data_IF_430674012216
#
_entry.id   IF_430674012216
#
_cell.length_a   1.000
_cell.length_b   1.000
_cell.length_c   1.000
_cell.angle_alpha   90.00
_cell.angle_beta   90.00
_cell.angle_gamma   90.00
#
_symmetry.space_group_name_H-M   'P 1'
#
loop_
_entity.id
_entity.type
_entity.pdbx_description
1 polymer ?
#
# COMPACT_ATOMS: atom_id res chain seq x y z
N UNK A 1 -4.72 7.88 3.58
CA UNK A 1 -4.29 9.33 4.11
C UNK A 1 -2.49 8.45 3.71
N UNK A 2 -2.14 9.10 2.50
CA UNK A 2 -0.56 9.22 1.93
C UNK A 2 -0.15 10.57 3.13
N UNK A 3 0.44 10.09 3.55
CA UNK A 3 1.40 11.09 4.79
C UNK A 3 2.46 11.84 3.86
N UNK A 4 1.73 13.05 3.19
CA UNK A 4 3.04 13.80 2.71
C UNK A 4 4.06 14.23 3.75
N UNK A 5 5.25 13.65 4.40
CA UNK A 5 6.17 14.41 5.28
C UNK A 5 7.17 15.11 4.49
N UNK A 6 7.36 16.22 3.75
CA UNK A 6 8.42 17.12 3.15
C UNK A 6 9.66 16.47 3.94
N UNK A 7 10.61 15.53 4.37
CA UNK A 7 11.77 15.33 4.39
C UNK A 7 13.00 16.00 3.38
N UNK A 8 13.71 17.33 3.73
CA UNK A 8 14.66 17.36 3.04
C UNK A 8 15.57 16.93 3.32
N UNK A 9 15.54 15.64 2.45
CA UNK A 9 17.34 14.67 2.26
C UNK A 9 17.76 15.59 1.36
N UNK A 10 19.14 15.73 2.19
CA UNK A 10 20.32 15.92 1.35
C UNK A 10 20.27 15.64 -0.62
N UNK A 11 21.06 16.93 -1.01
CA UNK A 11 21.28 17.04 -2.45
C UNK A 11 21.42 15.93 -3.63
N UNK A 12 21.40 14.55 -2.97
CA UNK A 12 21.61 13.42 -3.87
C UNK A 12 20.75 12.77 -3.66
N UNK A 13 19.62 12.79 -3.29
CA UNK A 13 18.93 11.37 -2.91
C UNK A 13 17.40 12.23 -3.00
N UNK A 14 16.52 12.06 -3.81
CA UNK A 14 14.89 12.28 -4.06
C UNK A 14 14.69 10.77 -4.06
N UNK A 15 14.49 9.91 -3.09
CA UNK A 15 13.82 8.69 -3.23
C UNK A 15 12.14 9.16 -2.84
N UNK A 16 11.70 8.28 -3.73
CA UNK A 16 9.98 8.07 -3.95
C UNK A 16 9.40 7.58 -2.75
N UNK A 17 8.94 7.85 -1.93
CA UNK A 17 8.01 7.08 -0.37
C UNK A 17 7.06 6.57 -1.16
N UNK A 18 6.81 5.47 -0.76
CA UNK A 18 5.60 5.05 -0.91
C UNK A 18 5.03 4.34 0.48
N UNK A 19 4.26 5.13 1.42
CA UNK A 19 3.54 4.23 3.09
C UNK A 19 2.24 4.35 2.78
N UNK A 20 2.27 2.95 2.65
CA UNK A 20 0.99 2.21 2.70
C UNK A 20 1.09 1.68 4.14
N UNK A 21 0.00 2.63 5.20
CA UNK A 21 -1.19 2.35 5.87
C UNK A 21 -1.48 0.57 6.00
N UNK A 22 -1.11 -0.19 6.62
CA UNK A 22 -2.10 -1.58 6.78
C UNK A 22 -2.69 -1.72 7.86
N UNK A 23 -3.85 -1.34 8.53
CA UNK A 23 -3.80 -1.63 9.42
C UNK A 23 -4.65 -2.81 9.89
N UNK A 24 -3.86 -3.72 10.50
CA UNK A 24 -4.37 -5.05 11.36
C UNK A 24 -5.53 -4.91 12.58
N UNK A 25 -6.17 -4.77 13.04
CA UNK A 25 -7.25 -4.36 13.82
C UNK A 25 -6.66 -5.72 14.74
N UNK A 26 -6.45 -5.37 15.66
CA UNK A 26 -6.11 -6.70 17.00
C UNK A 26 -7.92 -6.34 17.91
N UNK A 27 -8.50 -7.19 17.48
CA UNK A 27 -9.65 -6.95 17.99
C UNK A 27 -9.45 -7.65 19.70
N UNK A 28 -9.33 -6.88 20.30
CA UNK A 28 -9.71 -6.46 21.59
C UNK A 28 -9.51 -5.34 22.90
N UNK A 29 -10.02 -4.29 22.81
CA UNK A 29 -9.96 -3.30 23.75
C UNK A 29 -10.11 -4.62 25.54
N UNK A 30 -9.04 -4.05 26.26
CA UNK A 30 -8.87 -4.39 27.44
C UNK A 30 -10.17 -3.34 27.94
N UNK A 31 -11.16 -3.71 28.35
CA UNK A 31 -11.68 -2.45 29.79
C UNK A 31 -10.92 -2.28 30.49
N UNK A 32 -10.90 -1.06 31.44
CA UNK A 32 -10.27 -0.97 32.68
C UNK A 32 -10.40 -1.62 33.47
N UNK A 33 -8.97 -2.40 34.25
CA UNK A 33 -9.19 -3.24 34.98
C UNK A 33 -7.61 -2.47 35.66
N UNK A 34 -7.60 -1.71 36.57
CA UNK A 34 -6.26 -1.79 36.95
C UNK A 34 -5.79 -3.32 37.37
N UNK A 35 -4.31 -3.26 36.88
CA UNK A 35 -3.60 -4.14 36.73
C UNK A 35 -1.84 -4.11 37.08
N UNK A 36 -1.41 -3.34 38.23
CA UNK A 36 -0.23 -3.68 38.03
C UNK A 36 0.64 -4.98 37.83
N UNK A 37 0.82 -5.15 36.46
CA UNK A 37 1.77 -5.82 35.78
C UNK A 37 3.11 -5.22 35.12
N UNK A 38 4.12 -5.21 35.80
CA UNK A 38 5.43 -4.53 35.60
C UNK A 38 5.91 -5.98 34.69
N UNK A 39 5.88 -5.49 32.87
CA UNK A 39 6.75 -6.20 32.17
C UNK A 39 8.48 -5.93 32.76
N UNK A 40 9.01 -6.73 33.74
CA UNK A 40 10.16 -6.31 34.25
C UNK A 40 11.71 -6.82 32.95
N UNK A 41 12.44 -5.89 32.59
CA UNK A 41 13.07 -6.62 31.87
C UNK A 41 14.51 -7.57 32.21
N UNK A 42 14.59 -8.58 31.77
CA UNK A 42 15.06 -10.08 32.39
C UNK A 42 16.60 -9.62 31.19
N UNK A 43 17.19 -9.04 31.87
CA UNK A 43 18.73 -9.47 30.89
C UNK A 43 19.37 -10.46 31.37
N UNK A 44 18.90 -11.56 30.47
CA UNK A 44 20.18 -12.72 30.77
C UNK A 44 21.07 -12.78 29.53
N UNK A 45 22.47 -12.47 29.75
CA UNK A 45 23.66 -12.41 28.84
C UNK A 45 23.56 -14.69 28.99
N UNK A 46 23.85 -14.88 27.82
CA UNK A 46 24.37 -16.24 27.52
C UNK A 46 24.87 -16.95 27.01
N UNK A 47 26.35 -16.97 26.76
CA UNK A 47 27.44 -17.11 26.23
C UNK A 47 27.35 -18.89 25.62
N UNK A 48 27.42 -18.83 24.47
CA UNK A 48 28.08 -20.12 24.19
C UNK A 48 27.76 -21.61 24.55
N UNK A 49 27.71 -22.60 23.62
CA UNK A 49 27.89 -23.57 22.86
C UNK A 49 27.13 -24.30 22.44
N UNK A 50 27.89 -25.08 21.53
CA UNK A 50 27.26 -26.20 20.18
C UNK A 50 26.98 -27.70 21.04
N UNK A 51 26.01 -28.32 20.03
CA UNK A 51 26.05 -29.87 20.20
C UNK A 51 25.51 -30.71 21.13
N UNK A 52 24.29 -31.61 20.10
CA UNK A 52 24.41 -33.05 20.34
C UNK A 52 22.94 -33.92 21.26
N UNK A 53 21.89 -33.78 20.50
CA UNK A 53 21.25 -35.58 20.46
C UNK A 53 20.78 -35.78 21.66
N UNK A 54 19.67 -35.79 22.55
CA UNK A 54 19.01 -37.27 22.33
C UNK A 54 17.95 -37.42 23.88
N UNK A 55 16.90 -38.08 22.69
CA UNK A 55 15.41 -38.88 23.38
C UNK A 55 16.04 -38.71 25.09
N UNK A 56 14.27 -38.44 25.52
CA UNK A 56 13.22 -39.49 26.12
C UNK A 56 12.18 -38.53 26.68
N UNK A 57 11.19 -39.70 26.35
CA UNK A 57 10.02 -39.89 27.51
C UNK A 57 9.37 -38.68 28.51
N UNK A 58 8.00 -37.99 28.02
CA UNK A 58 6.82 -38.84 28.15
C UNK A 58 6.24 -38.01 29.40
N UNK A 59 4.69 -37.78 29.08
CA UNK A 59 4.13 -37.60 29.67
C UNK A 59 2.38 -37.41 29.20
N UNK A 60 1.71 -38.21 28.92
CA UNK A 60 0.40 -37.73 28.64
C UNK A 60 -0.83 -37.09 30.04
N UNK A 61 -1.50 -35.97 30.08
CA UNK A 61 -3.14 -36.13 29.70
C UNK A 61 -3.43 -34.57 30.25
N UNK A 62 -4.39 -34.26 30.00
CA UNK A 62 -6.15 -33.89 29.58
C UNK A 62 -6.04 -32.55 29.12
N UNK A 63 -7.33 -32.94 27.95
CA UNK A 63 -8.05 -31.63 27.08
C UNK A 63 -8.76 -31.07 28.22
N UNK A 64 -8.79 -30.15 28.02
CA UNK A 64 -10.26 -29.53 28.15
C UNK A 64 -10.45 -27.74 27.26
N UNK A 65 -11.45 -28.24 26.19
CA UNK A 65 -11.76 -27.54 25.30
C UNK A 65 -12.41 -26.11 25.70
N UNK A 66 -11.39 -25.16 24.92
CA UNK A 66 -11.82 -24.10 24.93
C UNK A 66 -11.36 -23.45 23.92
N UNK A 67 -12.39 -23.06 22.72
CA UNK A 67 -12.20 -22.46 21.29
C UNK A 67 -11.80 -21.26 21.59
N UNK A 68 -10.07 -20.97 21.30
CA UNK A 68 -9.30 -19.87 21.25
C UNK A 68 -9.31 -19.49 19.83
N UNK A 69 -10.17 -18.83 19.71
CA UNK A 69 -10.08 -18.70 18.20
C UNK A 69 -8.44 -17.74 18.39
N UNK A 70 -7.56 -18.27 17.56
CA UNK A 70 -6.52 -18.38 17.59
C UNK A 70 -5.82 -17.32 16.73
N UNK A 71 -6.04 -15.76 16.66
CA UNK A 71 -5.11 -14.67 15.58
C UNK A 71 -3.65 -15.90 15.29
N UNK A 72 -3.73 -16.22 14.06
CA UNK A 72 -2.20 -16.67 13.72
C UNK A 72 -1.55 -15.23 14.06
N UNK A 73 -0.72 -15.59 14.41
CA UNK A 73 0.16 -14.29 14.60
C UNK A 73 1.26 -15.12 13.65
N UNK A 74 1.42 -14.17 12.56
CA UNK A 74 2.31 -14.32 11.09
C UNK A 74 3.66 -13.71 11.72
N UNK A 75 4.81 -13.84 12.03
CA UNK A 75 5.85 -13.68 12.34
C UNK A 75 6.30 -12.51 11.35
N UNK A 76 6.53 -11.21 11.75
CA UNK A 76 7.31 -10.44 10.74
C UNK A 76 8.49 -10.98 9.99
N UNK A 77 8.64 -10.80 8.47
CA UNK A 77 9.72 -11.54 7.72
C UNK A 77 11.37 -10.65 8.21
N UNK A 78 10.38 -9.88 8.94
CA UNK A 78 11.26 -8.98 9.61
C UNK A 78 11.70 -8.35 10.83
N UNK A 79 12.70 -8.09 11.93
CA UNK A 79 12.56 -7.25 13.23
C UNK A 79 13.08 -6.32 13.08
N UNK A 80 13.10 -5.54 13.61
CA UNK A 80 13.48 -4.28 13.75
C UNK A 80 13.30 -4.18 15.66
N UNK A 81 14.19 -3.99 16.55
CA UNK A 81 14.12 -4.52 17.54
C UNK A 81 13.48 -3.11 18.36
N UNK A 82 13.78 -1.95 17.89
CA UNK A 82 13.15 -0.56 18.00
C UNK A 82 11.43 -0.65 17.71
N UNK A 83 11.19 -1.01 17.02
CA UNK A 83 9.47 -1.24 16.25
C UNK A 83 9.06 -2.61 16.47
N UNK A 84 9.65 -3.70 17.25
CA UNK A 84 8.73 -4.72 17.82
C UNK A 84 7.64 -4.77 19.17
N UNK A 85 7.13 -5.22 18.88
CA UNK A 85 5.61 -5.02 19.78
C UNK A 85 5.33 -6.51 20.27
N UNK A 86 4.88 -6.57 21.61
CA UNK A 86 4.46 -7.28 22.67
C UNK A 86 3.35 -8.33 21.45
N UNK A 87 2.94 -9.77 21.67
CA UNK A 87 2.07 -9.95 20.88
C UNK A 87 0.70 -10.10 21.67
N UNK A 88 1.42 -9.95 23.37
CA UNK A 88 -0.09 -9.80 24.31
C UNK A 88 -0.60 -9.15 24.61
N UNK A 89 0.60 -7.72 24.47
CA UNK A 89 -0.46 -6.39 25.22
C UNK A 89 -0.18 -5.35 23.55
N UNK A 90 0.66 -5.27 22.77
CA UNK A 90 0.87 -5.04 21.71
C UNK A 90 1.53 -3.58 21.37
N UNK A 91 2.32 -3.82 22.84
CA UNK A 91 3.48 -2.63 22.89
C UNK A 91 4.16 -2.59 22.61
N UNK A 92 5.21 -1.48 22.71
CA UNK A 92 6.60 -1.95 21.96
C UNK A 92 7.69 -2.50 23.44
N UNK A 93 8.37 -3.61 22.53
CA UNK A 93 9.04 -4.35 23.16
C UNK A 93 9.96 -3.53 24.53
N UNK A 94 10.60 -2.32 23.21
CA UNK A 94 11.51 -1.42 24.05
C UNK A 94 10.67 0.06 24.41
N UNK A 95 11.35 0.32 25.47
CA UNK A 95 10.45 2.07 25.85
C UNK A 95 11.84 2.85 25.61
N UNK A 96 11.05 4.04 25.65
CA UNK A 96 12.23 5.89 26.13
C UNK A 96 12.17 6.12 24.28
N UNK A 97 13.51 6.92 24.84
CA UNK A 97 13.34 7.92 23.02
C UNK A 97 14.42 6.88 22.40
N UNK A 98 13.92 7.18 21.00
CA UNK A 98 14.52 7.06 19.86
C UNK A 98 15.77 7.95 19.14
N UNK A 99 16.67 7.74 18.52
CA UNK A 99 17.49 8.11 17.98
C UNK A 99 17.54 7.74 16.36
N UNK A 100 17.15 8.06 15.18
CA UNK A 100 17.30 7.96 14.03
C UNK A 100 18.25 8.12 13.23
N UNK A 101 19.10 7.94 12.56
CA UNK A 101 20.27 8.02 11.43
C UNK A 101 19.87 8.66 10.39
N UNK A 102 20.37 9.62 9.09
CA UNK A 102 19.84 10.89 8.30
C UNK A 102 19.83 10.03 6.76
N UNK A 103 19.68 8.64 6.72
CA UNK A 103 19.48 7.61 5.63
C UNK A 103 18.08 7.88 5.03
N UNK A 104 17.78 7.41 4.26
CA UNK A 104 15.98 7.19 4.23
C UNK A 104 15.39 5.95 4.64
N UNK A 105 16.62 5.02 4.40
CA UNK A 105 15.77 4.23 5.53
C UNK A 105 15.56 4.62 6.70
N UNK A 106 16.39 5.03 7.68
CA UNK A 106 16.26 5.65 9.01
C UNK A 106 14.92 6.84 9.28
N UNK A 107 15.08 7.50 8.10
CA UNK A 107 13.81 8.53 8.20
C UNK A 107 12.55 7.36 8.04
N UNK A 108 12.42 6.68 7.24
CA UNK A 108 11.22 5.65 7.13
C UNK A 108 11.33 4.79 8.81
N UNK A 109 12.10 4.45 8.71
CA UNK A 109 12.07 3.73 10.09
C UNK A 109 11.10 4.38 11.18
N UNK A 110 11.67 5.99 11.31
CA UNK A 110 11.44 6.72 12.26
C UNK A 110 9.62 7.40 11.99
N UNK A 111 9.86 7.65 10.75
CA UNK A 111 8.08 7.90 10.35
C UNK A 111 6.70 7.08 10.88
N UNK A 112 7.49 5.45 11.00
CA UNK A 112 6.64 4.17 11.34
C UNK A 112 7.00 4.07 12.67
N UNK A 113 7.83 4.46 12.92
CA UNK A 113 7.70 4.84 14.75
C UNK A 113 6.98 5.56 15.66
N UNK A 114 6.80 6.80 14.63
CA UNK A 114 5.76 7.70 15.12
C UNK A 114 4.10 7.63 15.05
N UNK A 115 3.93 6.94 14.09
CA UNK A 115 2.43 6.76 13.30
C UNK A 115 1.79 5.22 14.25
N UNK A 116 2.81 4.34 15.16
CA UNK A 116 3.13 3.69 15.83
C UNK A 116 2.48 4.30 17.66
N UNK A 117 3.40 5.40 17.44
CA UNK A 117 3.42 6.22 19.00
C UNK A 117 1.73 7.09 18.88
N UNK A 118 1.69 7.27 17.87
CA UNK A 118 0.65 8.31 17.56
C UNK A 118 -0.56 7.46 17.55
N UNK A 119 -1.31 6.34 16.77
CA UNK A 119 -2.21 5.64 16.53
C UNK A 119 -2.36 4.09 17.37
N UNK A 120 -1.14 3.78 17.87
CA UNK A 120 -0.67 1.94 18.26
C UNK A 120 -1.03 1.23 17.26
N UNK A 121 -0.72 1.53 15.51
CA UNK A 121 -1.10 1.30 14.86
C UNK A 121 0.43 0.77 14.14
N UNK A 122 0.74 -0.54 13.71
CA UNK A 122 2.29 -0.49 12.67
C UNK A 122 1.97 -0.52 11.17
N UNK A 123 2.85 -0.12 10.59
CA UNK A 123 2.45 0.21 9.26
C UNK A 123 4.09 -0.55 8.04
N UNK A 124 3.86 -0.62 7.26
CA UNK A 124 4.72 -1.19 6.45
C UNK A 124 5.05 -0.20 5.35
N UNK A 125 6.10 -0.03 4.90
CA UNK A 125 6.79 0.80 3.90
C UNK A 125 7.62 0.38 2.91
N UNK A 126 7.63 1.08 1.58
CA UNK A 126 8.53 0.61 0.41
C UNK A 126 9.34 1.85 0.48
N UNK A 127 10.48 1.64 -0.01
CA UNK A 127 11.34 2.68 -0.68
C UNK A 127 12.00 2.44 -2.01
N UNK A 128 11.64 3.16 -2.93
CA UNK A 128 12.41 2.68 -4.42
C UNK A 128 12.29 4.42 -5.59
N UNK A 129 13.01 4.46 -6.36
CA UNK A 129 13.39 5.49 -7.46
C UNK A 129 12.44 5.56 -8.09
N UNK A 130 10.76 5.47 -7.68
CA UNK A 130 9.50 6.10 -8.46
C UNK A 130 8.53 5.35 -7.61
N UNK A 131 7.23 5.69 -7.70
CA UNK A 131 6.22 5.48 -7.11
C UNK A 131 5.63 3.71 -7.47
N UNK A 132 5.81 3.53 -8.11
CA UNK A 132 5.90 1.55 -8.80
C UNK A 132 6.02 0.70 -8.28
N UNK A 133 7.46 1.44 -8.07
CA UNK A 133 8.49 0.33 -7.31
C UNK A 133 8.58 0.33 -5.63
N UNK A 134 8.43 1.86 -5.11
CA UNK A 134 7.81 1.93 -3.63
C UNK A 134 7.12 1.11 -3.47
N UNK A 135 5.84 1.57 -3.95
CA UNK A 135 4.84 0.70 -3.65
C UNK A 135 4.43 -0.88 -3.94
N UNK A 136 5.18 -1.31 -4.51
CA UNK A 136 5.14 -2.56 -4.77
C UNK A 136 6.37 -3.11 -3.66
N UNK A 137 7.60 -2.32 -3.33
CA UNK A 137 8.47 -2.76 -2.28
C UNK A 137 7.42 -2.90 -0.92
N UNK A 138 6.55 -1.80 -0.45
CA UNK A 138 5.81 -1.69 0.77
C UNK A 138 4.97 -2.72 0.80
N UNK A 139 4.25 -3.70 0.08
CA UNK A 139 4.00 -5.19 0.33
C UNK A 139 4.74 -6.08 0.29
N UNK A 140 6.05 -5.98 0.22
CA UNK A 140 6.90 -7.20 0.05
C UNK A 140 7.39 -7.46 1.41
N UNK A 141 7.62 -6.93 2.59
CA UNK A 141 7.81 -7.49 3.52
C UNK A 141 6.86 -6.82 4.54
N UNK A 142 5.36 -7.11 3.93
CA UNK A 142 4.19 -7.10 5.35
C UNK A 142 4.52 -8.60 6.38
N UNK A 143 3.88 -8.50 7.07
CA UNK A 143 3.75 -7.33 7.72
C UNK A 143 4.50 -6.45 8.45
N UNK A 144 4.75 -5.47 9.07
CA UNK A 144 5.55 -4.56 10.21
C UNK A 144 6.92 -4.26 9.45
N UNK A 145 6.98 -4.67 8.27
CA UNK A 145 8.49 -4.41 7.95
C UNK A 145 8.63 -3.19 6.82
N UNK A 146 9.86 -3.00 6.83
CA UNK A 146 10.30 -2.06 5.30
C UNK A 146 10.91 -2.74 4.55
N UNK A 147 10.87 -2.45 3.25
CA UNK A 147 11.87 -2.80 2.13
C UNK A 147 12.19 -1.35 1.26
N UNK A 148 13.45 -1.47 0.60
CA UNK A 148 14.29 -0.28 0.53
C UNK A 148 14.75 -1.24 -1.54
N UNK A 149 14.81 -0.37 -2.36
CA UNK A 149 14.92 -0.89 -4.47
C UNK A 149 16.00 0.25 -3.99
N UNK A 150 17.43 0.05 -4.08
CA UNK A 150 18.23 0.89 -4.82
C UNK A 150 18.07 1.51 -5.83
N UNK A 151 18.83 3.05 -5.81
CA UNK A 151 18.38 3.83 -7.03
C UNK A 151 19.36 3.44 -8.14
N UNK A 152 19.34 2.39 -8.62
CA UNK A 152 20.20 1.46 -9.84
C UNK A 152 19.45 1.03 -10.55
N UNK A 153 20.26 0.70 -11.83
CA UNK A 153 19.66 0.46 -13.13
C UNK A 153 19.54 -0.98 -12.46
N UNK A 154 20.48 -1.66 -11.96
CA UNK A 154 20.41 -3.06 -12.05
C UNK A 154 19.94 -3.51 -10.90
N UNK A 155 19.41 -2.38 -9.97
CA UNK A 155 18.62 -3.00 -8.42
C UNK A 155 17.67 -3.05 -9.05
N UNK A 156 16.89 -2.37 -9.55
CA UNK A 156 15.42 -2.06 -10.42
C UNK A 156 15.98 -3.00 -11.50
N UNK A 157 16.33 -3.72 -12.14
CA UNK A 157 16.06 -4.77 -13.27
C UNK A 157 15.91 -6.04 -13.12
N UNK A 158 16.85 -6.39 -11.91
CA UNK A 158 16.53 -7.88 -10.84
C UNK A 158 15.21 -7.84 -10.46
N UNK A 159 14.92 -6.84 -9.73
CA UNK A 159 13.75 -6.53 -9.21
C UNK A 159 12.52 -6.58 -9.64
N UNK A 160 12.46 -6.32 -10.89
CA UNK A 160 11.54 -6.41 -11.98
C UNK A 160 11.19 -7.39 -12.31
N UNK A 161 12.35 -8.33 -13.22
CA UNK A 161 12.39 -9.46 -13.94
C UNK A 161 11.74 -10.43 -13.08
N UNK A 162 12.11 -10.95 -11.66
CA UNK A 162 11.25 -11.90 -11.18
C UNK A 162 9.92 -11.75 -10.63
N UNK A 163 9.60 -10.61 -10.40
CA UNK A 163 8.45 -9.82 -10.09
C UNK A 163 7.32 -10.84 -11.10
N UNK A 164 6.07 -11.25 -10.19
CA UNK A 164 4.80 -11.71 -11.01
C UNK A 164 3.75 -10.41 -10.94
N UNK A 165 3.29 -10.72 -12.27
CA UNK A 165 2.31 -9.57 -13.16
C UNK A 165 1.72 -9.12 -11.71
N UNK A 166 0.86 -10.14 -11.11
CA UNK A 166 -0.19 -9.83 -10.43
C UNK A 166 0.32 -8.82 -9.51
N UNK A 167 1.12 -9.42 -8.96
CA UNK A 167 1.94 -7.82 -8.35
C UNK A 167 1.65 -6.73 -8.41
N UNK A 168 1.92 -6.35 -9.88
CA UNK A 168 2.44 -5.34 -9.89
C UNK A 168 0.74 -4.09 -10.17
N UNK A 169 0.92 -3.20 -9.38
CA UNK A 169 -0.48 -2.20 -9.46
C UNK A 169 -1.25 -1.82 -10.85
N UNK A 170 -2.30 -2.04 -10.82
CA UNK A 170 -3.43 -2.21 -12.04
C UNK A 170 -3.05 -3.23 -13.14
N UNK A 171 -2.97 -3.95 -12.65
CA UNK A 171 -2.59 -5.80 -13.02
C UNK A 171 -3.73 -6.67 -11.77
N UNK A 172 -5.10 -6.49 -12.35
CA UNK A 172 -5.57 -7.30 -11.53
C UNK A 172 -6.23 -8.48 -12.10
N UNK A 173 -7.20 -9.71 -11.48
CA UNK A 173 -7.35 -11.00 -11.71
C UNK A 173 -8.05 -11.36 -13.34
N UNK A 174 -8.58 -10.67 -13.73
CA UNK A 174 -8.98 -10.36 -15.30
C UNK A 174 -7.91 -10.20 -16.04
N UNK A 175 -6.97 -9.15 -16.20
CA UNK A 175 -5.49 -9.16 -16.95
C UNK A 175 -4.63 -10.12 -16.57
N UNK A 176 -4.59 -10.22 -15.29
CA UNK A 176 -3.78 -11.55 -15.29
C UNK A 176 -3.88 -12.97 -15.93
N UNK A 177 -5.14 -13.62 -15.71
CA UNK A 177 -5.67 -14.29 -16.72
C UNK A 177 -5.76 -14.05 -17.95
N UNK A 178 -5.87 -12.98 -18.53
CA UNK A 178 -5.59 -12.73 -19.72
C UNK A 178 -4.19 -12.74 -20.22
N UNK A 179 -2.92 -12.37 -18.96
CA UNK A 179 -1.64 -12.45 -19.85
C UNK A 179 -1.08 -14.38 -19.61
N UNK A 180 -1.76 -14.86 -18.76
CA UNK A 180 -1.35 -16.22 -18.18
C UNK A 180 -2.10 -17.22 -19.52
N UNK A 181 -3.14 -16.66 -20.08
CA UNK A 181 -3.67 -17.33 -21.75
C UNK A 181 -2.08 -17.01 -22.50
N UNK A 182 -1.34 -16.39 -22.38
CA UNK A 182 -0.25 -16.15 -23.40
C UNK A 182 1.02 -16.58 -22.54
N UNK A 183 1.15 -17.67 -21.34
CA UNK A 183 1.75 -18.06 -20.54
C UNK A 183 2.90 -16.79 -20.17
N UNK A 184 2.17 -15.54 -20.10
CA UNK A 184 3.00 -14.45 -19.14
C UNK A 184 2.69 -14.56 -17.75
N UNK A 185 3.77 -15.17 -17.28
CA UNK A 185 3.51 -14.83 -15.36
C UNK A 185 4.52 -13.51 -14.87
N UNK A 186 5.28 -13.18 -15.60
CA UNK A 186 6.02 -12.26 -14.90
C UNK A 186 6.32 -11.28 -15.99
N UNK A 187 7.23 -9.88 -14.96
CA UNK A 187 7.50 -8.94 -16.01
C UNK A 187 8.64 -9.43 -17.20
N UNK A 188 9.55 -9.94 -16.57
CA UNK A 188 9.91 -10.72 -17.88
C UNK A 188 9.69 -11.23 -19.05
N UNK A 189 8.69 -11.91 -18.99
CA UNK A 189 8.04 -12.27 -20.09
C UNK A 189 6.94 -11.49 -20.76
N UNK A 190 6.97 -9.88 -19.99
CA UNK A 190 6.16 -9.02 -20.96
C UNK A 190 6.92 -8.33 -21.92
N UNK A 191 8.43 -8.17 -21.39
CA UNK A 191 9.46 -7.98 -22.64
C UNK A 191 9.63 -9.05 -23.46
N UNK A 192 9.54 -9.88 -23.19
CA UNK A 192 9.98 -11.64 -24.23
C UNK A 192 9.05 -11.68 -25.28
N UNK A 193 7.52 -11.18 -24.78
CA UNK A 193 6.79 -11.60 -25.52
C UNK A 193 5.52 -10.52 -26.00
N UNK A 194 6.70 -8.89 -25.62
CA UNK A 194 6.59 -7.83 -26.69
C UNK A 194 5.52 -7.78 -27.90
N UNK A 195 6.60 -8.85 -28.51
CA UNK A 195 5.68 -8.98 -30.16
C UNK A 195 4.69 -9.09 -29.88
N UNK A 196 3.88 -10.29 -29.44
CA UNK A 196 2.37 -10.62 -29.43
C UNK A 196 1.79 -10.01 -28.70
N UNK A 197 1.88 -9.45 -27.71
CA UNK A 197 1.39 -8.56 -26.95
C UNK A 197 0.85 -6.94 -28.05
N UNK A 198 1.59 -6.85 -28.42
CA UNK A 198 1.81 -5.80 -29.68
C UNK A 198 0.55 -5.79 -30.44
N UNK A 199 -0.04 -6.94 -30.72
CA UNK A 199 -1.20 -7.23 -32.01
C UNK A 199 -1.74 -7.79 -30.89
N UNK A 200 -2.26 -8.15 -29.88
CA UNK A 200 -3.09 -8.68 -28.97
C UNK A 200 -3.93 -7.52 -27.99
N UNK A 201 -2.47 -6.63 -27.43
CA UNK A 201 -3.28 -5.83 -26.70
C UNK A 201 -3.65 -4.21 -27.26
N UNK A 202 -4.14 -3.58 -26.54
CA UNK A 202 -4.72 -2.30 -26.34
C UNK A 202 -3.19 -1.32 -26.89
N UNK A 203 -3.03 -0.25 -27.88
CA UNK A 203 -1.80 0.82 -27.48
C UNK A 203 -1.37 1.07 -25.69
N UNK A 204 -2.36 1.32 -25.39
CA UNK A 204 -2.74 2.17 -23.71
C UNK A 204 -2.06 1.02 -23.12
N UNK A 205 -2.58 -0.09 -23.15
CA UNK A 205 -2.20 -1.72 -22.26
C UNK A 205 -0.66 -1.70 -22.91
N UNK A 206 -0.44 -2.26 -24.02
CA UNK A 206 1.34 -1.92 -24.50
C UNK A 206 1.96 -0.72 -24.14
N UNK A 207 2.08 -0.12 -24.05
CA UNK A 207 2.53 1.23 -23.32
C UNK A 207 2.42 1.07 -21.71
N UNK A 208 1.21 0.63 -21.38
CA UNK A 208 1.32 0.14 -19.82
C UNK A 208 2.13 -0.90 -19.44
N UNK A 209 2.74 -2.05 -20.01
CA UNK A 209 2.89 -3.44 -20.09
C UNK A 209 4.48 -2.74 -20.22
N UNK A 210 5.18 -2.41 -21.50
CA UNK A 210 6.77 -1.95 -21.53
C UNK A 210 6.92 -1.38 -20.58
N UNK A 211 6.35 -0.02 -19.88
CA UNK A 211 6.43 0.82 -19.09
C UNK A 211 6.71 -0.01 -17.46
N UNK A 212 6.15 -0.64 -16.89
CA UNK A 212 6.18 -1.22 -15.88
C UNK A 212 7.19 -2.35 -15.89
N UNK A 213 7.37 -3.00 -17.13
CA UNK A 213 8.52 -3.97 -17.28
C UNK A 213 9.97 -3.62 -17.51
N UNK A 214 10.41 -2.29 -17.49
CA UNK A 214 10.82 -1.62 -17.59
C UNK A 214 11.19 -0.85 -15.96
N UNK A 215 10.45 -1.03 -15.35
CA UNK A 215 9.84 -0.57 -13.53
C UNK A 215 9.95 0.95 -13.47
N UNK A 216 9.34 1.46 -14.27
CA UNK A 216 9.47 3.23 -14.52
C UNK A 216 7.60 3.31 -14.26
N UNK A 217 7.21 4.24 -13.70
CA UNK A 217 5.99 4.68 -13.05
C UNK A 217 5.57 5.58 -14.12
N UNK A 218 4.23 6.29 -13.67
CA UNK A 218 3.59 7.30 -14.38
C UNK A 218 3.50 8.58 -13.47
N UNK A 219 5.07 9.05 -12.88
CA UNK A 219 4.76 10.11 -12.19
C UNK A 219 4.40 11.52 -12.64
N UNK A 220 3.77 11.82 -13.76
CA UNK A 220 3.71 12.85 -14.31
C UNK A 220 2.37 13.79 -13.09
N UNK A 221 1.52 13.21 -12.33
CA UNK A 221 0.69 13.63 -11.11
C UNK A 221 1.01 14.22 -10.01
N UNK A 222 2.50 14.02 -9.77
CA UNK A 222 3.43 14.37 -8.78
C UNK A 222 4.00 16.12 -9.03
N UNK A 223 3.22 16.64 -9.09
CA UNK A 223 3.18 18.04 -9.58
C UNK A 223 3.62 18.81 -8.15
N UNK A 224 5.10 18.46 -8.25
CA UNK A 224 6.14 19.49 -7.53
C UNK A 224 7.85 19.10 -7.93
N UNK A 225 7.78 18.09 -8.52
CA UNK A 225 8.85 18.04 -8.94
C UNK A 225 9.65 19.28 -10.41
N UNK A 226 9.22 20.18 -10.03
CA UNK A 226 9.93 21.51 -11.15
C UNK A 226 10.92 21.86 -10.36
N UNK A 227 11.90 21.84 -11.71
CA UNK A 227 13.41 21.97 -11.77
C UNK A 227 14.33 21.29 -10.92
N UNK A 228 14.87 20.91 -12.36
CA UNK A 228 16.12 20.10 -11.76
C UNK A 228 16.68 19.51 -13.50
N UNK A 229 15.87 19.10 -14.58
CA UNK A 229 15.81 18.35 -15.89
C UNK A 229 15.84 19.50 -16.77
N UNK A 230 16.70 20.10 -17.59
CA UNK A 230 16.84 20.94 -18.05
C UNK A 230 16.08 21.23 -19.66
N UNK A 231 15.36 22.55 -19.41
CA UNK A 231 14.23 23.01 -20.81
C UNK A 231 14.70 23.06 -21.92
N UNK A 232 15.62 22.24 -22.56
CA UNK A 232 16.15 22.59 -24.12
C UNK A 232 15.98 21.30 -24.67
N UNK A 233 15.77 19.77 -24.31
CA UNK A 233 15.21 19.29 -25.54
C UNK A 233 14.86 17.91 -24.53
N UNK A 234 13.92 17.61 -24.53
CA UNK A 234 12.42 17.08 -25.11
C UNK A 234 11.09 17.27 -25.18
N UNK A 235 10.53 17.34 -26.37
CA UNK A 235 8.97 17.33 -26.82
C UNK A 235 8.61 16.08 -26.28
N UNK A 236 7.40 15.75 -25.33
CA UNK A 236 7.44 14.37 -24.61
C UNK A 236 6.97 13.29 -26.08
N UNK A 237 7.49 12.57 -26.21
CA UNK A 237 6.97 11.49 -27.54
C UNK A 237 5.73 11.10 -26.88
N UNK A 238 4.94 11.74 -27.49
CA UNK A 238 3.03 10.78 -27.60
C UNK A 238 2.17 11.97 -26.94
N UNK A 239 1.63 11.75 -27.79
CA UNK A 239 0.17 12.86 -28.00
C UNK A 239 -0.12 13.58 -27.05
N UNK A 240 -0.82 14.99 -26.95
CA UNK A 240 -1.21 16.00 -26.40
C UNK A 240 -2.85 15.30 -26.56
N UNK A 241 -3.03 15.11 -25.04
CA UNK A 241 -4.37 15.19 -24.73
C UNK A 241 -5.20 16.63 -24.81
N UNK A 242 -5.72 17.48 -25.80
CA UNK A 242 -6.29 18.46 -25.54
C UNK A 242 -7.22 19.38 -24.65
N UNK A 243 -7.20 18.49 -23.83
CA UNK A 243 -8.05 18.97 -22.42
C UNK A 243 -7.39 19.61 -21.66
N UNK A 244 -6.04 20.13 -21.49
CA UNK A 244 -4.87 20.89 -20.54
C UNK A 244 -5.22 22.16 -20.60
N UNK A 245 -5.87 22.52 -20.81
CA UNK A 245 -6.08 23.98 -20.63
C UNK A 245 -7.20 24.47 -19.09
N UNK A 246 -6.99 24.21 -18.37
CA UNK A 246 -7.40 24.29 -17.20
C UNK A 246 -6.26 23.91 -15.70
N UNK A 247 -5.47 23.84 -15.54
CA UNK A 247 -4.60 24.23 -14.66
C UNK A 247 -4.39 25.09 -13.68
N UNK A 248 -4.85 25.41 -12.69
CA UNK A 248 -4.91 26.76 -12.15
C UNK A 248 -3.78 26.52 -11.06
N UNK A 249 -3.04 27.07 -10.91
CA UNK A 249 -2.12 27.00 -9.84
C UNK A 249 -2.95 27.56 -8.45
N UNK A 250 -3.20 26.89 -7.75
CA UNK A 250 -3.38 26.86 -6.04
C UNK A 250 -1.92 27.22 -5.44
N UNK A 251 -2.22 28.61 -4.58
CA UNK A 251 -1.28 28.90 -3.72
C UNK A 251 -0.43 28.47 -2.79
N UNK A 252 -0.93 27.25 -2.43
CA UNK A 252 -0.58 25.85 -1.58
C UNK A 252 -0.08 24.74 -2.33
N UNK A 253 0.29 24.88 -3.17
CA UNK A 253 1.16 23.61 -3.64
C UNK A 253 0.12 22.34 -4.11
N UNK A 254 -0.71 22.43 -3.67
CA UNK A 254 -2.11 20.83 -4.26
C UNK A 254 -2.26 21.17 -5.25
N UNK A 255 -2.15 19.74 -6.54
CA UNK A 255 -2.61 20.29 -7.16
C UNK A 255 -3.96 19.40 -7.03
N UNK A 256 -5.13 20.10 -7.14
CA UNK A 256 -7.22 19.42 -6.38
C UNK A 256 -6.64 18.89 -7.92
N UNK A 257 -6.71 17.51 -7.50
CA UNK A 257 -7.66 16.34 -8.71
C UNK A 257 -9.03 16.63 -8.87
N UNK A 258 -9.07 17.04 -10.03
CA UNK A 258 -10.45 17.50 -10.25
C UNK A 258 -11.47 16.00 -10.22
N UNK A 259 -12.18 16.44 -8.76
CA UNK A 259 -13.48 15.39 -8.69
C UNK A 259 -13.98 14.99 -10.11
N UNK A 260 -13.81 13.74 -10.72
CA UNK A 260 -14.88 13.93 -12.33
C UNK A 260 -16.79 13.30 -12.09
N UNK A 261 -16.87 12.45 -11.13
CA UNK A 261 -17.59 12.06 -10.30
C UNK A 261 -18.13 11.85 -8.67
N UNK A 262 -19.30 11.67 -8.82
CA UNK A 262 -19.61 11.41 -7.07
C UNK A 262 -20.53 10.26 -7.06
N UNK A 263 -20.99 9.34 -6.31
CA UNK A 263 -21.62 8.34 -6.28
C UNK A 263 -21.90 7.54 -4.91
N UNK A 264 -23.17 7.15 -4.61
CA UNK A 264 -23.48 6.54 -3.19
C UNK A 264 -23.97 4.79 -4.20
N UNK A 265 -23.42 4.15 -3.54
CA UNK A 265 -24.48 2.03 -3.58
C UNK A 265 -24.26 1.96 -2.75
N UNK A 266 -25.47 0.63 -2.55
CA UNK A 266 -25.51 0.29 -1.15
C UNK A 266 -26.02 -1.40 -1.74
N UNK A 267 -25.20 -2.59 -1.17
CA UNK A 267 -25.97 -4.10 -1.58
C UNK A 267 -27.41 -4.08 -0.19
N UNK A 268 -28.21 -4.66 -1.02
CA UNK A 268 -29.34 -5.15 0.18
C UNK A 268 -29.91 -6.68 -0.13
N UNK A 269 -30.45 -7.07 0.69
CA UNK A 269 -31.34 -8.51 0.25
C UNK A 269 -32.06 -8.22 -0.87
N UNK A 270 -32.39 -9.24 -1.77
CA UNK A 270 -33.14 -9.64 -2.82
C UNK A 270 -34.51 -9.19 -2.47
N UNK A 271 -35.32 -8.33 -3.01
CA UNK A 271 -36.63 -7.65 -3.20
C UNK A 271 -37.04 -7.50 -4.05
N UNK A 272 -38.24 -7.45 -4.77
CA UNK A 272 -39.40 -7.91 -5.84
C UNK A 272 -40.40 -6.67 -5.68
N UNK A 273 -40.47 -5.92 -4.09
CA UNK A 273 -40.76 -5.26 -3.92
C UNK A 273 -40.86 -3.63 -4.54
N UNK A 274 -41.84 -3.15 -5.03
CA UNK A 274 -41.40 -1.49 -6.06
C UNK A 274 -41.30 -0.78 -4.82
N UNK A 275 -42.53 -0.79 -3.51
CA UNK A 275 -42.51 0.55 -2.94
C UNK A 275 -40.85 0.42 -2.10
N UNK A 276 -40.56 -1.06 -1.79
CA UNK A 276 -39.24 -1.00 -1.08
C UNK A 276 -38.06 -0.84 -1.94
N UNK A 277 -37.76 -0.41 -3.41
CA UNK A 277 -37.36 -0.33 -4.30
C UNK A 277 -37.32 0.97 -4.95
N UNK A 278 -38.43 1.53 -4.73
CA UNK A 278 -38.43 3.14 -4.92
C UNK A 278 -38.25 3.96 -3.58
N UNK A 279 -38.02 3.30 -2.11
CA UNK A 279 -37.64 3.60 -0.82
C UNK A 279 -36.05 3.80 -1.17
N UNK A 280 -35.28 2.96 -1.04
CA UNK A 280 -34.35 2.68 -1.52
C UNK A 280 -33.91 4.13 -2.27
N UNK A 281 -34.27 3.71 -3.50
CA UNK A 281 -33.36 4.88 -4.23
C UNK A 281 -33.57 6.38 -3.91
N UNK A 282 -34.67 6.74 -3.28
CA UNK A 282 -34.58 7.96 -2.32
C UNK A 282 -33.92 8.10 -1.73
N UNK A 283 -33.96 7.10 -0.93
CA UNK A 283 -32.46 7.01 0.91
C UNK A 283 -31.03 7.60 -0.19
N UNK A 284 -30.95 6.71 -1.23
CA UNK A 284 -29.99 6.98 -1.74
C UNK A 284 -29.48 8.07 -2.70
N UNK A 285 -30.28 8.87 -3.73
CA UNK A 285 -30.31 10.34 -3.84
C UNK A 285 -30.57 11.39 -2.95
N UNK A 286 -30.80 11.17 -1.47
CA UNK A 286 -30.93 11.71 -0.17
C UNK A 286 -29.52 12.42 0.49
N UNK A 287 -28.67 10.59 -0.14
CA UNK A 287 -27.31 10.53 0.94
C UNK A 287 -26.56 10.87 -0.52
N UNK A 288 -26.38 11.35 -1.08
CA UNK A 288 -25.70 11.98 -2.36
C UNK A 288 -25.97 13.52 -2.37
N UNK A 289 -27.17 14.13 -2.26
CA UNK A 289 -27.26 15.29 -2.04
C UNK A 289 -26.90 15.62 -1.03
N UNK A 290 -26.90 15.29 -0.40
CA UNK A 290 -26.20 15.71 1.74
C UNK A 290 -24.15 15.82 0.83
N UNK A 291 -23.91 14.80 0.22
CA UNK A 291 -22.81 14.39 -0.07
C UNK A 291 -22.20 15.62 -1.04
N UNK A 292 -23.03 16.00 -2.20
CA UNK A 292 -22.82 17.23 -2.94
C UNK A 292 -22.41 18.11 -2.28
N UNK A 293 -23.51 18.51 -1.48
CA UNK A 293 -23.58 19.86 -0.55
C UNK A 293 -22.41 20.28 0.31
N UNK A 294 -21.89 18.89 1.01
CA UNK A 294 -20.72 19.26 1.89
C UNK A 294 -19.62 19.74 0.95
N UNK A 295 -19.44 18.90 -0.18
CA UNK A 295 -18.05 19.33 -0.82
C UNK A 295 -18.31 20.37 -2.05
N UNK A 296 -19.43 21.40 -1.84
CA UNK A 296 -20.07 22.51 -2.50
C UNK A 296 -19.44 22.14 -3.97
N UNK A 297 -20.19 20.92 -4.36
CA UNK A 297 -19.69 20.06 -6.12
C UNK A 297 -21.61 20.69 -6.58
N UNK A 298 -21.68 21.17 -7.73
CA UNK A 298 -22.46 21.57 -8.93
C UNK A 298 -22.74 20.26 -9.93
N UNK A 299 -23.88 19.77 -9.53
CA UNK A 299 -24.26 18.57 -10.93
C UNK A 299 -24.69 19.62 -11.69
N UNK A 300 -23.93 18.99 -13.05
CA UNK A 300 -24.39 19.86 -14.69
C UNK A 300 -25.57 19.14 -15.07
N UNK A 301 -25.35 18.26 -15.40
CA UNK A 301 -26.33 17.10 -16.58
C UNK A 301 -26.61 15.38 -16.23
N UNK A 302 -25.40 15.08 -15.24
CA UNK A 302 -25.80 13.50 -15.54
C UNK A 302 -25.98 13.18 -14.11
N UNK A 303 -26.86 12.05 -13.98
CA UNK A 303 -27.29 11.25 -12.79
C UNK A 303 -27.57 9.95 -13.65
N UNK A 304 -26.09 9.10 -12.80
CA UNK A 304 -26.07 7.35 -13.91
C UNK A 304 -26.73 6.36 -12.49
N UNK A 305 -28.21 5.59 -12.44
CA UNK A 305 -28.46 4.63 -11.48
C UNK A 305 -27.71 3.34 -11.77
N UNK A 306 -27.16 2.82 -11.08
CA UNK A 306 -26.56 1.29 -11.52
C UNK A 306 -27.27 0.01 -10.42
N UNK A 307 -27.76 -0.07 -11.06
CA UNK A 307 -28.97 -1.69 -10.24
C UNK A 307 -28.07 -3.03 -10.58
N UNK A 308 -27.70 -3.59 -9.85
CA UNK A 308 -27.24 -4.76 -9.98
C UNK A 308 -27.98 -5.98 -9.70
N UNK A 309 -28.49 -6.94 -10.40
CA UNK A 309 -29.01 -8.40 -10.24
C UNK A 309 -28.07 -9.12 -9.94
N UNK A 310 -28.33 -10.29 -8.73
CA UNK A 310 -27.51 -11.49 -8.74
C UNK A 310 -28.79 -12.55 -9.25
#
# INVERSE_FOLDING_TARGET
>A
MICHSKLSLTKDYSPFFSIHFSCRSRSKHPQSHHLNSSCTDNQSEILIDDNSESNSNSCQETDKSSDKLSVRIIKPKYSDPDLDVCIECGLLCKSGRRIFGLSAWEAVREMRFRVFCATRLTCSAGLGPNTLIAKIASDWIKPCGQHEIANTLEAVDKFMQTMPVRKVPGIGHVTERRLDAFGIKTCADLIDKRGLLWHVSTKVSMVYYMRIALGHSDDRWLINVKNHFDEKSNKPFGFIDNDSENIVPSAQGQVELNRKSMSVERTFSDTSDESELMHRCEQLAQMLSTDLKEEHVKVRKCVIMKLHFT
#
